data_IF_266797511577
#
_entry.id   IF_266797511577
#
_cell.length_a   1.000
_cell.length_b   1.000
_cell.length_c   1.000
_cell.angle_alpha   90.00
_cell.angle_beta   90.00
_cell.angle_gamma   90.00
#
_symmetry.space_group_name_H-M   'P 1'
#
loop_
_entity.id
_entity.type
_entity.pdbx_description
1 polymer ?
#
# COMPACT_ATOMS: atom_id res chain seq x y z
N UNK A 1 19.05 -3.43 12.24
CA UNK A 1 19.86 -2.54 12.57
C UNK A 1 19.08 -2.40 14.13
N UNK A 2 19.42 -3.20 15.39
CA UNK A 2 19.21 -2.37 16.74
C UNK A 2 18.93 -0.82 16.68
N UNK A 3 19.96 -0.01 16.70
CA UNK A 3 20.25 1.10 16.53
C UNK A 3 18.78 2.08 16.37
N UNK A 4 18.66 2.05 14.37
CA UNK A 4 17.73 2.39 13.77
C UNK A 4 16.14 2.26 14.17
N UNK A 5 16.16 1.01 14.52
CA UNK A 5 14.64 0.58 14.99
C UNK A 5 14.10 1.30 16.50
N UNK A 6 15.06 1.50 17.25
CA UNK A 6 14.78 1.62 18.29
C UNK A 6 14.72 3.39 18.55
N UNK A 7 15.20 3.95 17.65
CA UNK A 7 15.53 5.82 17.53
C UNK A 7 14.15 5.98 16.88
N UNK A 8 14.01 5.04 15.64
CA UNK A 8 12.70 5.00 15.03
C UNK A 8 10.95 5.10 15.90
N UNK A 9 11.57 4.04 16.58
CA UNK A 9 10.25 3.46 17.51
C UNK A 9 9.93 4.83 18.78
N UNK A 10 11.23 5.05 19.15
CA UNK A 10 11.00 6.35 19.81
C UNK A 10 10.27 7.57 19.32
N UNK A 11 10.67 8.16 18.38
CA UNK A 11 10.54 9.09 17.85
C UNK A 11 8.76 9.63 16.84
N UNK A 12 8.27 8.17 16.46
CA UNK A 12 7.71 8.38 15.37
C UNK A 12 6.32 8.89 16.06
N UNK A 13 5.99 9.23 17.00
CA UNK A 13 4.78 9.36 18.17
C UNK A 13 4.90 11.04 17.57
N UNK A 14 6.45 11.81 18.06
CA UNK A 14 6.42 13.39 17.61
C UNK A 14 6.66 13.54 16.17
N UNK A 15 7.03 12.88 15.47
CA UNK A 15 7.08 12.95 14.13
C UNK A 15 5.61 12.99 13.48
N UNK A 16 4.88 12.43 14.43
CA UNK A 16 2.96 12.30 13.53
C UNK A 16 3.05 13.59 13.98
N UNK A 17 3.10 13.95 15.23
CA UNK A 17 2.55 15.62 15.61
C UNK A 17 2.70 16.28 14.92
N UNK A 18 4.18 16.40 14.59
CA UNK A 18 4.67 17.73 13.80
C UNK A 18 3.97 17.75 12.58
N UNK A 19 3.80 16.46 12.08
CA UNK A 19 3.58 16.37 10.55
C UNK A 19 1.50 17.00 10.52
N UNK A 20 0.95 16.55 11.61
CA UNK A 20 -0.36 16.90 11.69
C UNK A 20 -0.97 18.27 12.00
N UNK A 21 0.54 18.78 12.90
CA UNK A 21 -0.04 20.57 13.48
C UNK A 21 0.14 21.30 11.72
N UNK A 22 1.60 20.87 11.71
CA UNK A 22 2.21 21.57 10.44
C UNK A 22 1.04 21.51 8.91
N UNK A 23 0.15 20.56 8.70
CA UNK A 23 -0.67 20.10 7.65
C UNK A 23 -2.23 20.96 8.82
N UNK A 24 -2.53 21.25 9.65
CA UNK A 24 -3.57 21.95 10.62
C UNK A 24 -2.99 23.40 10.51
N UNK A 25 -1.96 23.96 10.22
CA UNK A 25 -1.58 25.28 9.87
C UNK A 25 -1.29 25.81 8.60
N UNK A 26 -0.96 24.49 7.15
CA UNK A 26 -0.99 24.81 5.98
C UNK A 26 0.37 25.18 5.88
N UNK A 27 1.23 24.43 6.46
CA UNK A 27 2.75 24.91 6.31
C UNK A 27 3.16 23.00 5.52
N UNK A 28 3.75 23.55 4.35
CA UNK A 28 4.29 22.21 4.19
C UNK A 28 5.76 21.38 4.45
N UNK A 29 5.38 20.19 4.68
CA UNK A 29 6.20 19.50 4.82
C UNK A 29 6.40 18.12 4.28
N UNK A 30 6.84 18.61 2.92
CA UNK A 30 7.07 17.13 1.60
C UNK A 30 7.56 16.21 2.07
N UNK A 31 9.08 16.16 2.21
CA UNK A 31 10.03 15.64 3.01
C UNK A 31 9.37 14.72 4.61
N UNK A 32 9.46 15.14 5.26
CA UNK A 32 8.82 14.87 6.75
C UNK A 32 7.40 14.12 6.21
N UNK A 33 6.19 14.38 5.41
CA UNK A 33 5.25 12.97 5.26
C UNK A 33 5.62 12.60 4.39
N UNK A 34 6.36 12.18 3.26
CA UNK A 34 6.72 11.65 2.51
C UNK A 34 7.51 10.13 3.15
N UNK A 35 8.63 11.21 4.07
CA UNK A 35 9.44 10.04 4.80
C UNK A 35 8.30 9.12 5.96
N UNK A 36 7.34 9.73 6.46
CA UNK A 36 6.34 8.87 7.58
C UNK A 36 5.69 8.37 6.69
N UNK A 37 4.95 8.49 5.67
CA UNK A 37 4.43 7.73 4.44
C UNK A 37 5.02 6.39 4.31
N UNK A 38 6.43 6.36 3.55
CA UNK A 38 7.24 5.67 3.22
C UNK A 38 7.67 4.26 4.48
N UNK A 39 7.81 4.85 6.10
CA UNK A 39 7.65 3.99 7.23
C UNK A 39 6.41 2.91 7.16
N UNK A 40 5.59 4.25 7.02
CA UNK A 40 4.09 3.09 7.41
C UNK A 40 4.14 2.42 5.94
N UNK A 41 4.36 2.87 5.27
CA UNK A 41 4.25 1.54 3.91
C UNK A 41 4.92 0.24 4.13
N UNK A 42 6.49 0.47 4.41
CA UNK A 42 7.30 -0.35 4.03
C UNK A 42 7.37 -1.43 5.86
N UNK A 43 6.24 -1.12 6.62
CA UNK A 43 6.23 -1.75 8.07
C UNK A 43 4.64 -2.50 7.54
N UNK A 44 3.73 -1.88 6.82
CA UNK A 44 2.51 -2.45 6.53
C UNK A 44 2.94 -3.96 4.99
N UNK A 45 2.12 -5.26 5.90
CA UNK A 45 1.63 -6.27 5.32
C UNK A 45 1.28 -6.20 4.51
N UNK A 46 0.14 -5.60 4.34
CA UNK A 46 -1.19 -5.05 3.58
C UNK A 46 -1.37 -4.29 3.12
N UNK A 47 -0.75 -3.84 1.95
CA UNK A 47 -1.39 -2.27 1.82
C UNK A 47 -2.22 -2.35 0.33
N UNK A 48 -2.85 -1.19 -0.03
CA UNK A 48 -3.77 -0.98 -0.85
C UNK A 48 -3.74 -1.32 -2.16
N UNK A 49 -2.36 -1.95 -2.79
CA UNK A 49 -2.08 -2.39 -4.31
C UNK A 49 -3.01 -3.94 -4.81
N UNK A 50 -3.87 -4.10 -3.85
CA UNK A 50 -4.91 -5.35 -4.15
C UNK A 50 -5.92 -4.55 -4.98
N UNK A 51 -5.77 -3.37 -4.65
CA UNK A 51 -7.46 -2.93 -4.84
C UNK A 51 -6.41 -2.41 -6.64
N UNK A 52 -5.28 -1.74 -6.67
CA UNK A 52 -4.78 -1.22 -7.56
C UNK A 52 -4.54 -2.53 -8.55
N UNK A 53 -4.22 -3.59 -8.43
CA UNK A 53 -4.20 -5.20 -9.56
C UNK A 53 -6.10 -4.92 -9.74
N UNK A 54 -6.60 -4.83 -9.14
CA UNK A 54 -8.00 -5.22 -9.40
C UNK A 54 -8.16 -3.76 -10.25
N UNK A 55 -8.16 -2.95 -10.50
CA UNK A 55 -8.00 -2.18 -11.34
C UNK A 55 -7.40 -2.29 -12.28
N UNK A 56 -6.47 -2.64 -12.42
CA UNK A 56 -5.60 -3.14 -13.76
C UNK A 56 -6.03 -4.20 -14.70
N UNK A 57 -6.83 -5.42 -13.71
CA UNK A 57 -7.44 -6.40 -14.01
C UNK A 57 -9.18 -5.98 -15.11
N UNK A 58 -9.51 -5.15 -14.30
CA UNK A 58 -10.63 -5.10 -14.93
C UNK A 58 -10.58 -4.13 -15.83
N UNK A 59 -9.37 -2.84 -16.38
CA UNK A 59 -9.91 -1.96 -17.17
C UNK A 59 -9.26 -2.59 -18.45
N UNK A 60 -7.78 -3.56 -18.75
CA UNK A 60 -6.80 -3.92 -19.18
C UNK A 60 -6.73 -5.29 -19.05
N UNK A 61 -7.45 -6.11 -18.35
CA UNK A 61 -7.00 -7.47 -18.38
C UNK A 61 -5.61 -7.93 -17.75
N UNK A 62 -5.17 -7.08 -17.36
CA UNK A 62 -3.46 -7.28 -16.55
C UNK A 62 -3.35 -8.42 -15.96
N UNK A 63 -4.19 -9.10 -15.19
CA UNK A 63 -4.19 -10.29 -14.47
C UNK A 63 -3.90 -9.62 -12.99
N UNK A 64 -3.63 -10.88 -12.17
CA UNK A 64 -2.95 -10.20 -10.43
C UNK A 64 -2.61 -12.27 -9.93
N UNK A 65 -1.81 -11.92 -9.00
CA UNK A 65 -1.70 -12.84 -8.04
C UNK A 65 -2.51 -13.06 -6.52
N UNK A 66 -2.86 -14.11 -6.53
CA UNK A 66 -3.47 -14.15 -5.19
C UNK A 66 -2.47 -15.15 -4.19
N UNK A 67 -3.05 -14.26 -2.81
CA UNK A 67 -2.32 -14.58 -1.41
C UNK A 67 -2.12 -15.92 -0.89
N UNK A 68 -3.73 -17.20 -1.69
CA UNK A 68 -3.79 -18.77 -1.34
C UNK A 68 -3.03 -19.25 -1.93
N UNK A 69 -2.17 -18.73 -3.16
CA UNK A 69 -1.85 -19.67 -4.60
C UNK A 69 0.12 -19.44 -4.52
N UNK A 70 0.68 -20.35 -5.19
CA UNK A 70 1.72 -20.19 -5.12
C UNK A 70 2.11 -19.05 -5.94
N UNK A 71 3.37 -18.23 -5.65
CA UNK A 71 3.87 -17.11 -6.49
C UNK A 71 4.03 -17.55 -7.88
N UNK A 72 3.63 -16.26 -8.60
CA UNK A 72 3.66 -16.89 -10.07
C UNK A 72 2.35 -17.12 -11.00
N UNK A 73 1.69 -17.55 -10.22
CA UNK A 73 0.42 -17.96 -10.58
C UNK A 73 -0.34 -16.66 -10.69
N UNK A 74 -1.19 -15.87 -11.95
CA UNK A 74 -1.99 -15.07 -12.17
C UNK A 74 -3.48 -15.59 -12.44
N UNK A 75 -4.74 -14.99 -11.97
CA UNK A 75 -5.73 -14.75 -12.40
C UNK A 75 -6.46 -13.69 -12.95
N UNK A 76 -7.11 -13.95 -13.75
CA UNK A 76 -8.61 -12.71 -14.60
C UNK A 76 -9.73 -12.90 -14.32
N UNK A 77 -10.15 -11.83 -13.72
CA UNK A 77 -11.83 -11.76 -13.54
C UNK A 77 -12.52 -11.19 -14.91
N UNK A 78 -13.72 -11.60 -15.33
CA UNK A 78 -14.31 -11.43 -16.68
C UNK A 78 -15.20 -10.51 -15.66
N UNK A 79 -14.55 -9.08 -15.19
CA UNK A 79 -15.60 -8.73 -14.47
C UNK A 79 -16.81 -7.71 -15.02
N UNK A 80 -16.63 -7.79 -16.35
CA UNK A 80 -18.20 -7.02 -17.12
C UNK A 80 -19.06 -8.54 -16.65
N UNK A 81 -19.01 -10.07 -16.88
CA UNK A 81 -19.76 -11.16 -17.02
C UNK A 81 -20.64 -10.36 -15.49
N UNK A 82 -22.02 -11.23 -15.12
CA UNK A 82 -22.73 -10.62 -13.78
C UNK A 82 -22.24 -11.62 -12.85
N UNK A 83 -21.82 -12.90 -13.30
CA UNK A 83 -21.16 -13.62 -12.10
C UNK A 83 -19.88 -13.81 -12.30
N UNK A 84 -19.15 -12.74 -12.64
CA UNK A 84 -17.61 -12.22 -12.36
C UNK A 84 -16.80 -13.59 -12.46
N UNK A 85 -16.81 -14.73 -13.36
CA UNK A 85 -15.81 -16.07 -13.26
C UNK A 85 -14.57 -15.52 -13.01
N UNK A 86 -13.67 -16.28 -12.78
CA UNK A 86 -12.32 -16.08 -12.52
C UNK A 86 -12.14 -17.49 -13.14
N UNK A 87 -10.61 -16.82 -14.35
CA UNK A 87 -9.59 -17.96 -15.06
C UNK A 87 -8.25 -17.76 -13.97
N UNK A 88 -7.99 -18.71 -14.33
CA UNK A 88 -6.18 -19.01 -14.53
C UNK A 88 -5.56 -18.28 -15.34
N UNK A 89 -5.18 -17.16 -15.57
CA UNK A 89 -4.28 -16.93 -16.98
C UNK A 89 -3.08 -17.71 -17.29
#
# INVERSE_FOLDING_TARGET
DPYFKKTVKKAQKNWRKVIALAVKHGIPVPTLGSALSYFDSYRTENLPQNLLQGQRDYFGAHTYERKDKPRGEFFHIDWPDPKRPQIKA
#
